data_IF_774589216756
#
_entry.id   IF_774589216756
#
_cell.length_a   1.000
_cell.length_b   1.000
_cell.length_c   1.000
_cell.angle_alpha   90.00
_cell.angle_beta   90.00
_cell.angle_gamma   90.00
#
_symmetry.space_group_name_H-M   'P 1'
#
loop_
_entity.id
_entity.type
_entity.pdbx_description
1 polymer ?
#
# COMPACT_ATOMS: atom_id res chain seq x y z
N UNK A 1 -13.91 14.04 -7.22
CA UNK A 1 -12.91 12.84 -7.00
C UNK A 1 -12.18 12.55 -8.11
N UNK A 2 -10.82 12.07 -8.26
CA UNK A 2 -10.42 12.22 -9.59
C UNK A 2 -10.79 10.30 -10.05
N UNK A 3 -11.16 10.02 -11.34
CA UNK A 3 -11.06 8.76 -11.75
C UNK A 3 -9.85 7.94 -12.12
N UNK A 4 -9.58 7.18 -10.88
CA UNK A 4 -8.64 6.05 -11.38
C UNK A 4 -8.54 4.89 -10.97
N UNK A 5 -8.10 3.61 -11.48
CA UNK A 5 -8.71 2.44 -11.47
C UNK A 5 -8.44 1.76 -10.33
N UNK A 6 -7.09 1.67 -9.52
CA UNK A 6 -7.15 1.50 -8.16
C UNK A 6 -7.80 1.85 -7.24
N UNK A 7 -8.89 2.70 -7.46
CA UNK A 7 -9.42 3.33 -6.11
C UNK A 7 -11.14 1.73 -6.47
N UNK A 8 -11.09 1.05 -7.07
CA UNK A 8 -11.88 -0.21 -7.26
C UNK A 8 -11.38 -1.17 -5.83
N UNK A 9 -12.37 -1.54 -5.27
CA UNK A 9 -11.89 -2.50 -4.06
C UNK A 9 -11.70 -3.93 -4.20
N UNK A 10 -10.86 -4.78 -3.88
CA UNK A 10 -11.01 -6.41 -4.54
C UNK A 10 -12.18 -6.97 -4.98
N UNK A 11 -13.12 -6.73 -4.25
CA UNK A 11 -14.46 -7.76 -4.35
C UNK A 11 -14.71 -7.11 -5.61
N UNK A 12 -14.62 -6.24 -6.20
CA UNK A 12 -15.79 -5.61 -7.31
C UNK A 12 -14.59 -5.25 -7.99
N UNK A 13 -12.95 -5.76 -8.34
CA UNK A 13 -12.14 -5.64 -9.20
C UNK A 13 -12.07 -6.84 -9.80
N UNK A 14 -12.18 -8.16 -8.84
CA UNK A 14 -12.66 -9.68 -9.85
C UNK A 14 -14.18 -9.63 -10.60
N UNK A 15 -15.03 -9.24 -9.79
CA UNK A 15 -16.45 -9.16 -10.65
C UNK A 15 -16.00 -7.93 -12.32
N UNK A 16 -15.55 -7.06 -12.04
CA UNK A 16 -15.88 -5.77 -13.27
C UNK A 16 -14.50 -6.85 -14.51
N UNK A 17 -14.00 -7.53 -13.31
CA UNK A 17 -12.36 -8.26 -14.73
C UNK A 17 -12.71 -9.64 -15.21
N UNK A 18 -14.25 -10.31 -14.64
CA UNK A 18 -14.96 -11.21 -15.06
C UNK A 18 -14.49 -12.20 -14.44
N UNK A 19 -13.25 -12.36 -13.21
CA UNK A 19 -13.16 -13.35 -12.92
C UNK A 19 -14.47 -13.86 -11.43
N UNK A 20 -15.06 -13.41 -11.57
CA UNK A 20 -16.50 -13.81 -10.64
C UNK A 20 -17.66 -13.62 -11.49
N UNK A 21 -18.43 -14.61 -11.58
CA UNK A 21 -19.93 -13.97 -12.51
C UNK A 21 -20.49 -13.42 -11.62
N UNK A 22 -20.89 -13.43 -10.15
CA UNK A 22 -21.73 -12.77 -9.01
C UNK A 22 -21.18 -11.30 -8.47
N UNK A 23 -22.06 -10.65 -8.42
CA UNK A 23 -21.43 -9.07 -7.58
C UNK A 23 -21.16 -9.43 -6.43
N UNK A 24 -20.38 -8.69 -5.47
CA UNK A 24 -20.09 -8.91 -3.85
C UNK A 24 -21.23 -8.25 -3.32
N UNK A 25 -22.12 -7.50 -3.75
CA UNK A 25 -23.92 -7.22 -3.61
C UNK A 25 -24.17 -8.59 -2.96
N UNK A 26 -23.92 -9.74 -4.08
CA UNK A 26 -24.85 -10.69 -3.65
C UNK A 26 -24.59 -12.26 -3.03
N UNK A 27 -22.98 -11.92 -3.65
CA UNK A 27 -22.05 -13.00 -3.05
C UNK A 27 -20.34 -12.23 -2.54
N UNK A 28 -20.78 -11.21 -1.50
CA UNK A 28 -19.54 -10.94 -0.63
C UNK A 28 -18.21 -12.10 -0.71
N UNK A 29 -17.13 -11.59 -0.65
CA UNK A 29 -15.85 -11.96 -0.27
C UNK A 29 -15.74 -12.32 1.23
N UNK A 30 -15.43 -13.23 1.61
CA UNK A 30 -14.64 -13.75 3.19
C UNK A 30 -13.57 -12.89 3.33
N UNK A 31 -13.52 -12.03 4.06
CA UNK A 31 -12.63 -11.46 4.73
C UNK A 31 -11.97 -12.51 5.84
N UNK A 32 -10.46 -11.91 5.96
CA UNK A 32 -9.58 -12.83 6.78
C UNK A 32 -9.44 -11.56 8.19
N UNK A 33 -8.97 -11.87 9.08
CA UNK A 33 -8.86 -10.61 10.30
C UNK A 33 -7.71 -9.98 10.20
N UNK A 34 -6.64 -10.76 9.36
CA UNK A 34 -5.54 -9.86 9.02
C UNK A 34 -5.13 -9.24 7.85
N UNK A 35 -6.32 -9.21 7.28
CA UNK A 35 -6.34 -8.36 6.14
C UNK A 35 -6.50 -6.79 6.10
N UNK A 36 -5.99 -6.14 5.18
CA UNK A 36 -5.82 -4.19 5.86
C UNK A 36 -7.25 -4.26 4.96
N UNK A 37 -7.73 -2.96 5.45
CA UNK A 37 -8.69 -1.92 4.42
C UNK A 37 -8.20 -1.71 3.47
N UNK A 38 -8.68 -1.67 2.42
CA UNK A 38 -8.13 -1.41 1.10
C UNK A 38 -7.68 0.17 0.84
N UNK A 39 -6.85 0.20 -0.21
CA UNK A 39 -6.21 1.66 -0.31
C UNK A 39 -5.68 1.67 -1.44
N UNK A 40 -5.95 3.10 -2.03
CA UNK A 40 -5.78 3.38 -3.50
C UNK A 40 -4.62 3.42 -3.82
N UNK A 41 -3.62 3.58 -5.36
CA UNK A 41 -2.53 3.63 -5.43
C UNK A 41 -1.99 5.17 -5.48
N UNK A 42 -1.04 5.57 -4.19
CA UNK A 42 -0.96 6.51 -3.72
C UNK A 42 0.16 7.31 -4.47
N UNK A 43 1.16 6.61 -5.58
CA UNK A 43 1.74 6.93 -6.38
C UNK A 43 1.94 7.98 -6.39
N UNK A 44 2.71 8.86 -6.99
CA UNK A 44 3.09 10.01 -7.08
C UNK A 44 2.42 11.36 -6.20
N UNK A 45 1.72 10.78 -4.95
CA UNK A 45 0.77 12.01 -4.00
C UNK A 45 2.45 12.27 -2.67
N UNK A 46 2.42 13.05 -1.81
CA UNK A 46 3.01 13.26 -1.03
C UNK A 46 2.65 11.78 -0.07
N UNK A 47 1.48 11.18 0.38
CA UNK A 47 1.41 9.71 0.84
C UNK A 47 2.02 8.82 0.41
N UNK A 48 2.78 8.11 -0.66
CA UNK A 48 3.39 7.27 -1.83
C UNK A 48 4.12 6.70 -0.44
N UNK A 49 4.89 5.36 -0.54
CA UNK A 49 5.38 4.75 0.52
C UNK A 49 7.20 5.57 -0.08
N UNK A 50 7.45 5.16 0.98
CA UNK A 50 9.04 5.47 1.10
C UNK A 50 9.69 4.37 1.87
N UNK A 51 10.83 3.83 1.12
CA UNK A 51 11.61 2.62 1.85
C UNK A 51 12.08 2.95 2.92
N UNK A 52 12.65 2.31 3.31
CA UNK A 52 14.01 2.44 4.65
C UNK A 52 14.69 2.89 4.11
N UNK A 53 15.84 3.70 4.60
CA UNK A 53 16.61 4.74 4.02
C UNK A 53 16.48 5.63 2.76
N UNK A 54 15.30 5.60 2.12
CA UNK A 54 14.71 6.91 1.23
C UNK A 54 14.93 8.27 2.24
N UNK A 55 15.28 9.32 1.40
CA UNK A 55 15.59 10.42 1.62
C UNK A 55 14.43 11.27 2.28
N UNK A 56 13.18 10.37 1.67
CA UNK A 56 11.90 10.98 1.94
C UNK A 56 11.64 10.47 3.13
N UNK A 57 11.92 9.74 4.34
CA UNK A 57 11.55 9.26 5.58
C UNK A 57 12.32 10.19 6.91
N UNK A 58 11.56 10.82 7.22
CA UNK A 58 11.75 11.68 8.11
C UNK A 58 13.14 11.44 9.39
N UNK A 59 12.90 10.15 9.44
CA UNK A 59 13.58 9.45 10.13
C UNK A 59 15.00 8.60 9.65
N UNK A 60 16.12 9.04 8.92
CA UNK A 60 17.05 8.18 8.25
C UNK A 60 17.44 7.18 8.86
N UNK A 61 17.60 5.99 8.54
CA UNK A 61 17.95 4.53 9.03
C UNK A 61 19.62 5.23 9.54
N UNK A 62 19.51 4.58 10.96
CA UNK A 62 20.92 4.85 11.62
C UNK A 62 22.01 4.32 10.96
N UNK A 63 23.18 4.89 10.54
CA UNK A 63 24.08 3.86 9.84
C UNK A 63 24.84 2.99 11.09
N UNK A 64 25.02 1.86 10.85
CA UNK A 64 25.63 0.45 12.04
C UNK A 64 26.54 -0.42 11.17
N UNK A 65 26.91 -0.07 10.54
CA UNK A 65 27.74 -0.86 9.10
C UNK A 65 29.51 -0.56 10.06
N UNK A 66 29.51 0.72 10.45
CA UNK A 66 30.96 0.82 11.20
C UNK A 66 30.99 1.83 11.91
N UNK A 67 32.00 1.68 12.74
CA UNK A 67 32.06 2.48 14.29
C UNK A 67 32.98 3.60 13.46
N UNK A 68 32.88 5.01 13.34
CA UNK A 68 34.26 6.17 12.66
C UNK A 68 34.72 6.34 14.37
N UNK A 69 35.83 6.63 14.29
CA UNK A 69 37.17 7.02 15.08
C UNK A 69 36.70 8.42 15.63
N UNK A 70 36.72 8.57 16.39
CA UNK A 70 36.55 10.06 17.03
C UNK A 70 37.68 10.31 18.21
N UNK A 71 38.32 10.98 18.12
CA UNK A 71 40.14 11.77 18.58
C UNK A 71 39.21 12.88 19.65
N UNK A 72 39.23 12.77 20.90
CA UNK A 72 39.45 13.25 22.25
C UNK A 72 39.92 14.92 21.62
#
# INVERSE_FOLDING_TARGET
GDMEASRVSPDWHGWLHRTWDEPPTDKPLAHKSWEKPHVENLTGTMLAYAPAGSIRQEKPKERSDYEAWSPE
#
